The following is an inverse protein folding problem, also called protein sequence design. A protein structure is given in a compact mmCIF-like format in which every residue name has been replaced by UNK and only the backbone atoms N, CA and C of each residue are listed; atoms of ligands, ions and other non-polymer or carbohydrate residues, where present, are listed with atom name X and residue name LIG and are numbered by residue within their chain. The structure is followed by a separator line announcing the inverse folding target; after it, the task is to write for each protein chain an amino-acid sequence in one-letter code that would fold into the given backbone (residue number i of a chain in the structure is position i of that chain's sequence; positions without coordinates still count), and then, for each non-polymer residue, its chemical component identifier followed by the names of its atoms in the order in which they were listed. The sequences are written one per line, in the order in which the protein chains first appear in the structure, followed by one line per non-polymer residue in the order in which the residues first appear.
data_IF_198686603166
#
_entry.id   IF_198686603166
#
_cell.length_a   1.000
_cell.length_b   1.000
_cell.length_c   1.000
_cell.angle_alpha   90.00
_cell.angle_beta   90.00
_cell.angle_gamma   90.00
#
_symmetry.space_group_name_H-M   'P 1'
#
loop_
_entity.id
_entity.type
_entity.pdbx_description
1 polymer ?
#
# COMPACT_ATOMS: atom_id res chain seq x y z
N UNK A 1 14.70 -12.89 10.65
CA UNK A 1 13.71 -13.46 11.64
C UNK A 1 12.70 -12.83 10.73
N UNK A 2 11.45 -13.50 10.75
CA UNK A 2 10.01 -13.33 9.65
C UNK A 2 9.53 -12.64 10.39
N UNK A 3 8.42 -11.32 9.93
CA UNK A 3 7.27 -10.99 10.67
C UNK A 3 6.05 -11.62 10.19
N UNK A 4 4.92 -11.90 10.62
CA UNK A 4 3.83 -12.14 10.00
C UNK A 4 2.83 -10.79 9.79
N UNK A 5 2.82 -10.33 8.56
CA UNK A 5 1.98 -9.42 8.00
C UNK A 5 0.64 -9.74 7.81
N UNK A 6 -0.45 -9.00 8.48
CA UNK A 6 -1.42 -8.58 8.89
C UNK A 6 -2.35 -7.16 8.23
N UNK A 7 -3.24 -7.40 6.89
CA UNK A 7 -3.85 -6.94 6.38
C UNK A 7 -5.18 -6.33 7.09
N UNK A 8 -5.56 -5.23 7.82
CA UNK A 8 -6.58 -4.56 8.49
C UNK A 8 -7.92 -4.52 7.35
N UNK A 9 -9.34 -4.96 7.58
CA UNK A 9 -10.39 -4.63 6.87
C UNK A 9 -9.96 -3.38 6.12
N UNK A 10 -9.63 -2.35 6.67
CA UNK A 10 -9.78 -0.98 6.22
C UNK A 10 -8.65 -0.63 5.21
N UNK A 11 -7.70 -1.28 5.26
CA UNK A 11 -6.45 -1.61 4.15
C UNK A 11 -6.80 -2.67 2.86
N UNK A 12 -7.70 -3.51 2.89
CA UNK A 12 -8.53 -4.15 1.87
C UNK A 12 -9.06 -3.49 1.75
N UNK A 13 -10.35 -2.67 2.31
CA UNK A 13 -11.29 -1.80 1.30
C UNK A 13 -10.47 -0.49 0.68
N UNK A 14 -9.25 -0.23 1.18
CA UNK A 14 -8.78 0.36 0.73
C UNK A 14 -8.02 0.07 -0.93
N UNK A 15 -7.76 -0.92 -0.87
CA UNK A 15 -7.61 -1.99 -1.64
C UNK A 15 -8.33 -2.09 -3.07
N UNK A 16 -9.13 -2.51 -2.62
CA UNK A 16 -10.98 -2.53 -3.54
C UNK A 16 -10.96 -0.81 -3.74
N UNK A 17 -10.61 0.28 -2.97
CA UNK A 17 -11.00 1.28 -3.47
C UNK A 17 -10.28 1.62 -5.08
N UNK A 18 -9.18 1.45 -4.86
CA UNK A 18 -7.75 1.62 -5.50
C UNK A 18 -7.98 0.64 -6.86
N UNK A 19 -8.61 -0.10 -6.55
CA UNK A 19 -8.81 -1.28 -8.09
C UNK A 19 -10.30 -0.40 -8.72
N UNK A 20 -11.45 -0.55 -8.28
CA UNK A 20 -12.54 0.30 -8.65
C UNK A 20 -11.83 1.75 -9.72
N UNK A 21 -11.52 2.85 -8.78
CA UNK A 21 -10.79 3.79 -9.58
C UNK A 21 -10.01 3.59 -10.50
N UNK A 22 -9.01 2.72 -10.79
CA UNK A 22 -8.49 2.56 -11.83
C UNK A 22 -8.78 1.72 -12.90
N UNK A 23 -10.16 0.96 -12.33
CA UNK A 23 -10.56 0.10 -13.56
C UNK A 23 -11.80 1.34 -14.13
N UNK A 24 -12.41 2.06 -13.51
CA UNK A 24 -13.13 3.47 -14.14
C UNK A 24 -12.46 4.06 -14.94
N UNK A 25 -11.36 4.48 -14.69
CA UNK A 25 -9.99 5.26 -15.79
C UNK A 25 -10.07 4.60 -16.64
N UNK A 26 -9.80 3.17 -16.83
CA UNK A 26 -9.02 2.68 -17.60
C UNK A 26 -10.32 2.33 -18.73
N UNK A 27 -11.90 2.32 -18.05
CA UNK A 27 -13.03 1.67 -18.72
C UNK A 27 -13.23 3.12 -19.87
N UNK A 28 -12.84 4.66 -19.02
CA UNK A 28 -13.32 5.86 -19.36
C UNK A 28 -12.04 6.32 -20.78
N UNK A 29 -11.22 5.59 -21.12
CA UNK A 29 -9.76 5.82 -21.60
C UNK A 29 -9.98 4.72 -23.35
N UNK A 30 -9.92 5.87 -24.23
CA UNK A 30 -9.70 5.35 -25.33
C UNK A 30 -8.47 4.47 -25.07
N UNK A 31 -8.66 2.90 -25.49
CA UNK A 31 -7.19 1.93 -25.60
C UNK A 31 -6.58 1.74 -24.24
N UNK A 32 -7.70 1.96 -23.24
CA UNK A 32 -7.60 1.74 -21.69
C UNK A 32 -7.03 0.44 -21.66
N UNK A 33 -6.15 0.00 -20.90
CA UNK A 33 -5.96 -0.99 -20.21
C UNK A 33 -6.80 -2.14 -19.17
N UNK A 34 -7.49 -2.98 -19.26
CA UNK A 34 -8.65 -3.25 -17.88
C UNK A 34 -7.58 -4.10 -17.02
N UNK A 35 -6.53 -4.78 -17.68
CA UNK A 35 -5.68 -5.37 -16.89
C UNK A 35 -4.52 -4.31 -15.66
N UNK A 36 -4.68 -3.51 -16.02
CA UNK A 36 -4.02 -2.40 -15.47
C UNK A 36 -3.93 -2.15 -14.09
N UNK A 37 -5.47 -2.14 -13.37
CA UNK A 37 -6.05 -2.29 -11.85
C UNK A 37 -5.31 -3.30 -11.05
N UNK A 38 -5.31 -4.52 -11.71
CA UNK A 38 -5.20 -5.59 -11.40
C UNK A 38 -3.13 -5.61 -10.55
N UNK A 39 -2.59 -5.46 -12.21
CA UNK A 39 -0.78 -5.25 -12.13
C UNK A 39 -0.99 -4.20 -10.50
N UNK A 40 -1.24 -3.18 -10.71
CA UNK A 40 -1.31 -2.15 -9.93
C UNK A 40 -1.51 -2.71 -8.34
N UNK A 41 -2.66 -3.21 -7.78
CA UNK A 41 -2.72 -3.78 -6.52
C UNK A 41 -1.69 -5.25 -6.33
N UNK A 42 -1.35 -6.34 -7.30
CA UNK A 42 -0.42 -7.01 -7.72
C UNK A 42 0.85 -6.51 -6.98
N UNK A 43 1.24 -5.04 -7.91
CA UNK A 43 2.86 -4.39 -7.06
C UNK A 43 2.32 -4.05 -5.47
N UNK A 44 1.05 -3.82 -5.52
CA UNK A 44 0.98 -3.28 -3.83
C UNK A 44 1.14 -4.76 -2.87
N UNK A 45 0.53 -5.67 -3.23
CA UNK A 45 1.04 -6.53 -2.32
C UNK A 45 2.25 -7.50 -2.23
N UNK A 46 2.44 -7.00 -3.23
CA UNK A 46 3.88 -7.90 -3.76
C UNK A 46 5.07 -7.01 -2.56
N UNK A 47 4.99 -5.99 -2.62
CA UNK A 47 6.01 -4.93 -1.93
C UNK A 47 5.54 -4.98 -0.73
N UNK A 48 4.64 -5.71 -0.09
CA UNK A 48 3.85 -5.69 1.57
C UNK A 48 5.09 -6.96 1.66
N UNK A 49 5.54 -7.80 0.87
CA UNK A 49 6.27 -8.86 1.32
C UNK A 49 7.61 -8.29 2.49
N UNK A 50 8.32 -7.37 1.82
CA UNK A 50 9.36 -6.66 2.39
C UNK A 50 8.80 -6.38 3.91
N UNK A 51 8.02 -6.34 4.03
CA UNK A 51 7.23 -5.97 5.64
C UNK A 51 7.54 -7.24 6.52
N UNK A 52 7.41 -8.20 6.00
CA UNK A 52 7.51 -9.39 6.66
C UNK A 52 9.10 -10.09 7.11
N UNK A 53 10.00 -9.05 6.16
CA UNK A 53 11.68 -8.92 6.52
C UNK A 53 12.53 -8.51 6.99
N UNK A 54 11.91 -6.92 6.70
CA UNK A 54 12.71 -5.64 6.89
C UNK A 54 11.87 -4.25 7.14
N UNK A 55 10.67 -4.51 8.46
CA UNK A 55 9.94 -3.66 8.27
C UNK A 55 10.47 -2.23 9.01
N UNK A 56 12.03 -2.37 9.55
CA UNK A 56 12.71 -1.12 10.06
C UNK A 56 13.30 -0.06 9.04
N UNK A 57 12.77 -1.03 7.77
CA UNK A 57 13.98 0.23 6.93
C UNK A 57 12.65 1.00 6.56
N UNK A 58 11.55 0.83 6.70
CA UNK A 58 10.96 1.69 6.43
C UNK A 58 10.62 3.25 6.95
N UNK A 59 10.32 4.72 6.22
CA UNK A 59 10.55 5.31 7.02
C UNK A 59 9.54 5.41 8.09
N UNK A 60 9.61 5.96 9.40
CA UNK A 60 8.57 6.82 10.30
C UNK A 60 7.47 7.58 9.80
N UNK A 61 6.12 7.42 10.70
CA UNK A 61 5.05 8.53 10.14
C UNK A 61 5.38 9.43 11.12
N UNK A 62 6.05 10.82 10.74
CA UNK A 62 5.70 11.73 11.83
C UNK A 62 6.46 11.24 13.02
N UNK A 63 6.23 12.22 13.93
CA UNK A 63 6.27 11.68 15.72
C UNK A 63 6.01 9.86 15.67
N UNK A 64 4.88 8.99 15.44
CA UNK A 64 4.80 8.38 15.99
C UNK A 64 6.36 7.08 16.12
N UNK A 65 5.92 6.24 17.32
CA UNK A 65 6.96 5.39 17.76
C UNK A 65 7.20 4.43 16.59
N UNK A 66 5.73 3.40 16.78
CA UNK A 66 5.27 2.62 16.11
C UNK A 66 4.84 2.13 14.56
N UNK A 67 4.54 3.44 13.90
CA UNK A 67 3.66 3.83 12.90
C UNK A 67 4.60 4.06 11.66
N UNK A 68 4.76 3.54 10.44
CA UNK A 68 5.35 3.33 9.54
C UNK A 68 4.93 3.77 8.42
N UNK A 69 5.46 4.02 7.10
CA UNK A 69 5.17 3.98 5.81
C UNK A 69 6.00 3.15 5.00
N UNK A 70 5.52 2.59 3.96
CA UNK A 70 6.71 1.82 3.13
C UNK A 70 5.75 2.53 1.69
N UNK A 71 6.60 3.00 0.75
CA UNK A 71 6.30 3.94 -0.07
C UNK A 71 6.59 2.80 -1.32
N UNK A 72 5.85 2.61 -2.49
CA UNK A 72 5.31 1.71 -3.04
C UNK A 72 5.21 2.63 -4.71
N UNK A 73 6.27 2.31 -5.03
CA UNK A 73 6.49 3.03 -6.58
C UNK A 73 6.23 2.38 -7.82
N UNK A 74 4.91 2.86 -8.61
CA UNK A 74 4.52 2.39 -9.50
C UNK A 74 3.60 3.18 -10.64
N UNK A 75 4.24 2.78 -11.78
CA UNK A 75 3.77 3.73 -12.99
C UNK A 75 4.60 5.18 -12.68
N UNK A 76 3.82 6.15 -13.02
CA UNK A 76 4.29 7.99 -12.55
C UNK A 76 4.24 8.05 -11.60
N UNK A 77 3.67 7.45 -10.65
CA UNK A 77 2.60 7.81 -9.40
C UNK A 77 3.59 6.70 -8.21
N UNK A 78 2.75 6.46 -7.42
CA UNK A 78 2.62 5.37 -6.33
C UNK A 78 1.85 5.35 -5.08
N UNK A 79 1.92 4.70 -4.17
CA UNK A 79 1.07 4.38 -3.10
C UNK A 79 1.96 4.24 -2.01
N UNK A 80 1.04 4.47 -1.15
CA UNK A 80 1.90 4.48 0.52
C UNK A 80 1.17 4.05 1.50
N UNK A 81 1.28 2.53 1.87
CA UNK A 81 1.16 1.07 3.12
C UNK A 81 1.76 2.38 4.48
N UNK A 82 0.68 2.37 5.20
CA UNK A 82 0.70 2.38 6.36
C UNK A 82 0.23 1.62 7.50
N UNK A 83 1.70 0.93 8.20
CA UNK A 83 1.51 0.11 8.81
C UNK A 83 2.16 0.26 10.56
N UNK A 84 2.09 -0.65 11.46
CA UNK A 84 2.50 -0.80 12.41
C UNK A 84 3.14 -1.59 12.93
N UNK A 85 4.78 -1.70 13.78
CA UNK A 85 5.00 -2.93 14.13
C UNK A 85 4.53 -3.26 15.37
N UNK A 86 3.76 -4.26 15.70
CA UNK A 86 3.33 -4.19 17.21
C UNK A 86 3.87 -5.07 17.85
N UNK A 87 5.17 -5.82 17.44
CA UNK A 87 5.72 -6.73 18.41
C UNK A 87 7.14 -6.98 17.38
N UNK A 88 7.81 -8.37 18.27
CA UNK A 88 9.11 -9.01 17.50
C UNK A 88 8.93 -9.96 16.45
N UNK A 89 7.48 -10.03 16.03
CA UNK A 89 6.96 -11.05 14.89
C UNK A 89 5.66 -10.44 14.11
N UNK A 90 5.33 -9.12 14.34
CA UNK A 90 3.64 -8.88 14.21
C UNK A 90 3.97 -7.45 13.55
N UNK A 91 3.48 -7.46 12.29
CA UNK A 91 3.24 -5.73 11.42
C UNK A 91 1.95 -6.08 11.08
N UNK A 92 0.91 -4.76 10.78
CA UNK A 92 -0.28 -4.71 10.74
C UNK A 92 -0.42 -3.11 10.04
N UNK A 93 -0.27 -3.79 8.54
CA UNK A 93 -0.85 -2.75 7.49
C UNK A 93 -2.16 -2.06 8.37
N UNK A 94 -2.53 -0.48 8.38
CA UNK A 94 -3.56 -0.47 8.63
C UNK A 94 -4.40 0.95 7.23
N UNK A 95 -3.60 1.00 6.12
CA UNK A 95 -4.15 1.83 5.63
C UNK A 95 -3.45 1.50 4.16
N UNK A 96 -3.78 1.95 2.54
CA UNK A 96 -3.08 1.91 1.83
C UNK A 96 -3.65 3.06 1.00
N UNK A 97 -2.51 4.12 0.52
CA UNK A 97 -3.41 5.72 -0.21
C UNK A 97 -2.33 5.53 -1.25
N UNK A 98 -3.27 6.24 -2.53
CA UNK A 98 -2.54 6.84 -3.24
C UNK A 98 -1.32 8.24 -3.18
N UNK A 99 -0.09 8.08 -3.53
CA UNK A 99 1.28 8.63 -2.63
C UNK A 99 0.18 10.30 -3.00
N UNK A 100 -0.45 10.62 -4.18
CA UNK A 100 -0.70 11.95 -4.16
C UNK A 100 -1.73 12.57 -2.73
N UNK A 101 -2.33 11.59 -2.44
CA UNK A 101 -3.53 11.81 -1.33
C UNK A 101 -2.29 12.08 -0.37
N UNK A 102 -1.34 11.65 0.39
CA UNK A 102 -0.37 11.83 1.28
C UNK A 102 -0.20 13.31 1.32
N UNK A 103 0.55 13.57 0.22
CA UNK A 103 0.73 14.95 -0.57
C UNK A 103 -0.49 15.83 -0.37
N UNK A 104 -1.46 15.96 -0.10
CA UNK A 104 -2.61 16.90 0.20
C UNK A 104 -2.72 17.30 1.74
N UNK A 105 -2.14 16.46 2.48
CA UNK A 105 -2.04 16.69 3.86
C UNK A 105 -1.74 18.07 4.32
#
# INVERSE_FOLDING_TARGET
MRYRVVITDGARKDLLRLHEFLLARELERDGGDLAFPDLAVGAILGALDILARHPYTCRKMGEHPSWRELVIAFGRTGYVAQFEIVSEDLVIVGAIRHQREDDYH
#
